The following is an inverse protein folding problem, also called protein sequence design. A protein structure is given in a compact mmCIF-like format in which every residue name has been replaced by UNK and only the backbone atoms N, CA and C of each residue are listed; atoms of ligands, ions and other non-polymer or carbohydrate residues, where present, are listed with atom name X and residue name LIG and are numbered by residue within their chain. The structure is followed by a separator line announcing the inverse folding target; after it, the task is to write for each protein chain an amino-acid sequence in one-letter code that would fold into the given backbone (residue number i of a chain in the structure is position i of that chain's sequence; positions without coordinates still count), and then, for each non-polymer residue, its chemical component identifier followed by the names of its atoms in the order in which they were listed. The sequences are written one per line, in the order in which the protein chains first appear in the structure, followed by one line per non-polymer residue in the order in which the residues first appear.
data_IF_630112477400
#
_entry.id   IF_630112477400
#
_cell.length_a   1.000
_cell.length_b   1.000
_cell.length_c   1.000
_cell.angle_alpha   90.00
_cell.angle_beta   90.00
_cell.angle_gamma   90.00
#
_symmetry.space_group_name_H-M   'P 1'
#
loop_
_entity.id
_entity.type
_entity.pdbx_description
1 polymer ?
#
# COMPACT_ATOMS: atom_id res chain seq x y z
N UNK A 1 -0.63 4.43 8.18
CA UNK A 1 -1.31 3.19 7.79
C UNK A 1 -2.29 3.38 6.76
N UNK A 2 -2.72 2.38 5.41
CA UNK A 2 -3.69 2.63 4.69
C UNK A 2 -3.79 1.28 4.68
N UNK A 3 -5.18 0.88 4.15
CA UNK A 3 -5.81 -0.64 3.82
C UNK A 3 -5.87 -0.58 2.31
N UNK A 4 -5.37 -1.64 2.12
CA UNK A 4 -5.58 -1.85 0.25
C UNK A 4 -6.60 -1.66 -0.20
N UNK A 5 -7.61 -1.65 -0.07
CA UNK A 5 -8.68 -1.08 -0.50
C UNK A 5 -8.87 -0.44 -1.17
N UNK A 6 -7.88 1.04 -0.53
CA UNK A 6 -7.76 2.46 -0.86
C UNK A 6 -7.08 2.42 -2.25
N UNK A 7 -6.36 1.57 -2.64
CA UNK A 7 -5.68 1.22 -4.29
C UNK A 7 -6.80 1.29 -4.73
N UNK A 8 -7.72 0.99 -4.89
CA UNK A 8 -9.10 0.71 -5.72
C UNK A 8 -9.34 1.83 -6.15
N UNK A 9 -9.31 3.39 -4.76
CA UNK A 9 -9.93 4.36 -5.07
C UNK A 9 -8.92 5.77 -5.43
N UNK A 10 -7.98 5.40 -5.00
CA UNK A 10 -6.84 6.68 -5.69
C UNK A 10 -5.53 5.82 -5.39
N UNK A 11 -4.75 4.90 -6.37
CA UNK A 11 -3.67 4.75 -6.18
C UNK A 11 -2.43 5.91 -6.03
N UNK A 12 -2.94 7.18 -6.73
CA UNK A 12 -1.79 8.22 -6.41
C UNK A 12 -1.54 8.98 -5.09
N UNK A 13 -2.84 9.08 -4.40
CA UNK A 13 -2.97 9.59 -3.02
C UNK A 13 -2.19 8.28 -1.88
N UNK A 14 -2.02 6.96 -2.58
CA UNK A 14 -1.01 5.92 -1.64
C UNK A 14 0.05 6.38 -1.67
N UNK A 15 0.71 6.39 -3.24
CA UNK A 15 2.08 6.51 -3.30
C UNK A 15 2.60 7.47 -3.05
N UNK A 16 2.00 8.99 -3.32
CA UNK A 16 2.04 10.26 -2.22
C UNK A 16 2.52 10.16 -1.36
N UNK A 17 1.43 9.27 -0.22
CA UNK A 17 1.60 9.25 1.71
C UNK A 17 2.53 8.56 1.43
N UNK A 18 3.25 7.14 0.92
CA UNK A 18 4.09 6.56 0.73
C UNK A 18 5.25 7.02 0.72
N UNK A 19 5.75 7.91 -0.39
CA UNK A 19 6.72 8.72 -0.89
C UNK A 19 7.16 10.02 0.44
N UNK A 20 5.93 10.66 0.21
CA UNK A 20 6.86 11.65 1.86
C UNK A 20 6.55 10.97 3.24
N UNK A 21 5.84 9.69 3.52
CA UNK A 21 6.58 8.93 5.18
C UNK A 21 7.78 8.54 5.13
N UNK A 22 8.54 7.83 3.69
CA UNK A 22 9.65 7.71 3.27
C UNK A 22 10.77 8.73 3.35
N UNK A 23 10.39 9.99 2.94
CA UNK A 23 11.38 10.93 2.75
C UNK A 23 11.50 12.04 4.52
N UNK A 24 10.61 11.40 5.12
CA UNK A 24 10.38 12.23 6.35
C UNK A 24 10.54 11.47 7.62
N UNK A 25 11.46 10.04 6.97
CA UNK A 25 11.85 8.94 7.66
C UNK A 25 10.48 8.65 8.71
N UNK A 26 9.06 8.72 8.51
CA UNK A 26 8.05 7.84 9.03
C UNK A 26 7.49 6.64 8.68
N UNK A 27 7.34 5.38 9.49
CA UNK A 27 7.12 4.07 9.48
C UNK A 27 5.64 5.21 8.34
N UNK A 28 5.59 3.89 7.24
CA UNK A 28 4.52 3.93 6.19
C UNK A 28 3.95 2.16 6.62
N UNK A 29 2.76 1.80 6.39
CA UNK A 29 1.80 0.67 6.49
C UNK A 29 1.14 0.65 5.78
N UNK A 30 0.72 -0.88 5.05
CA UNK A 30 0.27 -1.38 4.46
C UNK A 30 -0.84 -2.55 4.42
N UNK A 31 -2.06 -2.59 4.07
CA UNK A 31 -2.69 -4.10 4.51
C UNK A 31 -3.20 -4.70 3.62
N UNK A 32 -2.94 -5.48 3.39
CA UNK A 32 -3.17 -6.32 1.90
C UNK A 32 -4.74 -6.11 1.71
N UNK A 33 -5.74 -6.23 2.94
CA UNK A 33 -7.32 -6.45 2.34
C UNK A 33 -7.76 -7.36 2.17
N UNK A 34 -7.20 -7.58 0.85
CA UNK A 34 -8.25 -8.65 0.28
C UNK A 34 -7.91 -9.36 -0.96
N UNK A 35 -7.66 -10.93 -1.05
CA UNK A 35 -6.75 -11.06 -2.36
C UNK A 35 -7.04 -10.63 -3.71
N UNK A 36 -8.13 -10.02 -4.18
CA UNK A 36 -8.72 -9.52 -5.29
C UNK A 36 -7.67 -8.33 -5.62
N UNK A 37 -7.12 -7.56 -4.25
CA UNK A 37 -6.30 -6.28 -4.65
C UNK A 37 -5.05 -7.17 -4.62
N UNK A 38 -4.22 -7.56 -4.21
CA UNK A 38 -3.53 -8.77 -5.05
C UNK A 38 -3.39 -9.05 -6.40
N UNK A 39 -4.33 -9.52 -7.33
CA UNK A 39 -5.06 -10.02 -8.33
C UNK A 39 -4.54 -8.95 -9.29
N UNK A 40 -5.64 -8.07 -8.69
CA UNK A 40 -6.36 -7.08 -10.39
C UNK A 40 -5.52 -5.57 -9.77
N UNK A 41 -5.44 -5.39 -8.35
CA UNK A 41 -4.63 -4.11 -8.33
C UNK A 41 -3.38 -4.41 -8.04
N UNK A 42 -2.62 -5.70 -8.58
CA UNK A 42 -1.02 -6.10 -8.44
C UNK A 42 0.06 -4.56 -8.21
N UNK A 43 -0.28 -3.86 -9.50
CA UNK A 43 0.67 -3.01 -10.51
C UNK A 43 0.42 -1.48 -9.45
N UNK A 44 -0.40 -1.10 -8.98
CA UNK A 44 -0.15 -0.12 -8.03
C UNK A 44 0.05 -0.25 -6.73
N UNK A 45 0.20 -1.91 -6.24
CA UNK A 45 0.31 -2.16 -5.06
C UNK A 45 2.15 -2.67 -5.02
N UNK A 46 2.86 -3.01 -6.06
CA UNK A 46 4.06 -2.80 -6.66
C UNK A 46 5.03 -1.54 -6.75
N UNK A 47 4.12 -0.50 -7.08
CA UNK A 47 4.32 0.86 -6.97
C UNK A 47 4.77 1.21 -5.55
N UNK A 48 3.56 0.88 -4.36
CA UNK A 48 3.58 1.11 -3.41
C UNK A 48 4.68 0.46 -2.32
N UNK A 49 4.95 -0.87 -2.95
CA UNK A 49 5.79 -1.66 -1.76
C UNK A 49 7.13 -1.54 -1.61
N UNK A 50 7.65 -0.72 -2.11
CA UNK A 50 9.45 -0.22 -1.63
C UNK A 50 9.03 1.13 -0.47
N UNK A 51 8.11 1.50 -0.46
CA UNK A 51 7.55 2.58 0.63
C UNK A 51 7.08 1.70 2.02
N UNK A 52 6.51 0.54 1.63
CA UNK A 52 6.07 -0.25 3.00
C UNK A 52 7.21 -0.94 4.35
N UNK A 53 7.20 0.17 5.46
CA UNK A 53 7.72 -0.71 6.21
C UNK A 53 7.18 -2.26 7.16
N UNK A 54 5.91 -1.79 7.08
CA UNK A 54 5.11 -2.88 7.54
C UNK A 54 3.88 -3.25 6.91
N UNK A 55 3.85 -4.82 6.39
CA UNK A 55 3.21 -5.12 5.22
C UNK A 55 1.96 -6.25 6.36
N UNK A 56 0.69 -5.83 6.54
CA UNK A 56 -0.16 -6.67 7.18
C UNK A 56 -1.02 -7.48 5.97
N UNK A 57 -1.05 -8.70 6.65
CA UNK A 57 -2.69 -9.88 5.76
C UNK A 57 -2.70 -11.01 6.69
N UNK A 58 -3.39 -11.49 5.96
CA UNK A 58 -3.66 -12.74 6.43
C UNK A 58 -3.51 -14.26 5.73
N UNK A 59 -4.03 -14.71 6.04
CA UNK A 59 -3.28 -16.25 5.43
C UNK A 59 -4.03 -16.84 3.88
N UNK A 60 -5.03 -15.95 3.38
CA UNK A 60 -5.81 -15.34 2.46
C UNK A 60 -5.39 -15.18 0.91
#
# INVERSE_FOLDING_TARGET
YLQGFFLTVSPEAVLKVAAQASANNKIFSLNLSAPFISQFYKEPMMKVMPYVDVLFGNET
#
